data_IF_845345229036
#
_entry.id   IF_845345229036
#
_cell.length_a   1.000
_cell.length_b   1.000
_cell.length_c   1.000
_cell.angle_alpha   90.00
_cell.angle_beta   90.00
_cell.angle_gamma   90.00
#
_symmetry.space_group_name_H-M   'P 1'
#
loop_
_entity.id
_entity.type
_entity.pdbx_description
1 polymer ?
#
# COMPACT_ATOMS: atom_id res chain seq x y z
N UNK A 1 28.99 11.85 -3.79
CA UNK A 1 28.64 11.18 -4.81
C UNK A 1 27.42 10.37 -4.45
N UNK A 2 26.76 9.93 -5.60
CA UNK A 2 25.46 9.36 -5.67
C UNK A 2 25.93 8.07 -4.89
N UNK A 3 24.80 7.96 -3.95
CA UNK A 3 24.85 6.45 -3.21
C UNK A 3 24.61 5.14 -4.14
N UNK A 4 25.05 4.54 -3.87
CA UNK A 4 24.85 3.27 -4.44
C UNK A 4 23.48 2.63 -4.15
N UNK A 5 22.56 2.37 -5.31
CA UNK A 5 21.11 1.72 -4.73
C UNK A 5 20.36 1.24 -6.47
N UNK A 6 19.86 -0.27 -5.89
CA UNK A 6 19.31 -0.90 -6.77
C UNK A 6 18.08 -0.47 -7.19
N UNK A 7 17.65 -0.36 -8.48
CA UNK A 7 15.95 -0.36 -8.81
C UNK A 7 15.12 -1.35 -8.76
N UNK A 8 14.30 -1.66 -8.46
CA UNK A 8 12.78 -3.09 -8.19
C UNK A 8 11.94 -2.03 -8.76
N UNK A 9 11.26 -2.93 -10.11
CA UNK A 9 9.85 -2.53 -10.33
C UNK A 9 8.95 -3.55 -11.12
N UNK A 10 7.88 -3.64 -11.07
CA UNK A 10 7.18 -4.64 -12.43
C UNK A 10 7.84 -4.77 -13.50
N UNK A 11 8.03 -5.91 -13.80
CA UNK A 11 8.51 -6.40 -15.01
C UNK A 11 7.83 -5.06 -16.14
N UNK A 12 6.34 -4.91 -16.50
CA UNK A 12 5.75 -3.66 -17.28
C UNK A 12 5.08 -3.18 -16.26
N UNK A 13 4.87 -1.26 -17.16
CA UNK A 13 3.91 -0.79 -15.83
C UNK A 13 3.28 -0.12 -17.39
N UNK A 14 1.87 -0.91 -17.26
CA UNK A 14 1.04 0.41 -18.05
C UNK A 14 -0.18 1.40 -17.54
N UNK A 15 0.12 2.63 -17.69
CA UNK A 15 -0.65 3.42 -17.26
C UNK A 15 -1.56 4.68 -17.95
N UNK A 16 -2.54 4.35 -17.68
CA UNK A 16 -3.74 5.44 -18.07
C UNK A 16 -5.00 4.85 -18.25
N UNK A 17 -6.35 5.72 -18.92
CA UNK A 17 -7.99 5.18 -19.20
C UNK A 17 -7.60 4.23 -19.95
N UNK A 18 -8.45 3.19 -20.00
CA UNK A 18 -8.62 2.15 -20.77
C UNK A 18 -7.68 0.84 -20.66
N UNK A 19 -6.66 0.82 -19.79
CA UNK A 19 -5.56 0.17 -19.60
C UNK A 19 -6.27 -1.37 -19.51
N UNK A 20 -7.02 -1.42 -19.19
CA UNK A 20 -7.78 -2.71 -18.89
C UNK A 20 -8.02 -3.56 -20.00
N UNK A 21 -8.33 -2.86 -20.86
CA UNK A 21 -8.46 -3.95 -22.36
C UNK A 21 -7.60 -4.42 -22.71
N UNK A 22 -5.86 -4.03 -22.38
CA UNK A 22 -4.63 -4.93 -23.03
C UNK A 22 -4.57 -6.35 -21.90
N UNK A 23 -5.52 -6.40 -21.06
CA UNK A 23 -5.17 -7.03 -20.09
C UNK A 23 -5.46 -9.11 -20.72
N UNK A 24 -6.20 -9.02 -21.03
CA UNK A 24 -7.34 -10.68 -21.85
C UNK A 24 -5.65 -10.93 -23.21
N UNK A 25 -5.36 -9.72 -23.80
CA UNK A 25 -4.31 -9.90 -24.46
C UNK A 25 -3.16 -10.80 -24.09
N UNK A 26 -2.67 -9.84 -23.09
CA UNK A 26 -1.44 -10.20 -22.36
C UNK A 26 -1.17 -11.80 -21.80
N UNK A 27 -2.37 -12.10 -21.35
CA UNK A 27 -2.54 -13.15 -20.48
C UNK A 27 -2.71 -14.27 -21.67
N UNK A 28 -2.90 -14.08 -22.83
CA UNK A 28 -3.39 -15.04 -23.54
C UNK A 28 -2.16 -15.45 -24.70
N UNK A 29 -1.38 -14.56 -24.53
CA UNK A 29 0.51 -14.89 -25.06
C UNK A 29 0.84 -16.31 -24.11
N UNK A 30 0.66 -15.83 -22.88
CA UNK A 30 1.30 -16.75 -21.74
C UNK A 30 0.62 -18.25 -21.24
N UNK A 31 -0.65 -18.22 -21.28
CA UNK A 31 -1.60 -19.60 -20.92
C UNK A 31 -2.97 -19.16 -21.13
N UNK A 32 -3.53 -20.64 -21.18
CA UNK A 32 -4.99 -20.76 -21.24
C UNK A 32 -6.10 -20.61 -19.98
N UNK A 33 -5.47 -20.85 -18.74
CA UNK A 33 -5.81 -20.92 -17.52
C UNK A 33 -5.18 -20.02 -16.77
N UNK A 34 -6.72 -19.18 -16.33
CA UNK A 34 -6.37 -17.70 -15.26
C UNK A 34 -6.74 -18.14 -14.17
N UNK A 35 -6.52 -17.54 -12.66
CA UNK A 35 -7.24 -17.35 -11.97
C UNK A 35 -7.35 -15.53 -11.68
N UNK A 36 -8.60 -14.99 -11.66
CA UNK A 36 -9.61 -14.05 -11.38
C UNK A 36 -8.98 -13.58 -9.82
N UNK A 37 -8.31 -12.93 -9.01
CA UNK A 37 -8.71 -12.56 -7.67
C UNK A 37 -9.19 -11.45 -7.74
N UNK A 38 -9.98 -11.02 -7.07
CA UNK A 38 -11.13 -9.93 -7.22
C UNK A 38 -11.33 -9.44 -5.44
N UNK A 39 -12.35 -8.13 -5.67
CA UNK A 39 -13.00 -7.70 -4.15
C UNK A 39 -14.16 -8.74 -4.00
N UNK A 40 -14.99 -7.95 -3.46
CA UNK A 40 -16.20 -8.15 -2.77
C UNK A 40 -17.34 -8.04 -4.59
N UNK A 41 -16.89 -6.92 -4.81
CA UNK A 41 -17.99 -6.45 -6.15
C UNK A 41 -17.70 -7.64 -7.44
N UNK A 42 -18.34 -8.34 -7.68
CA UNK A 42 -18.54 -9.08 -9.02
C UNK A 42 -18.79 -8.36 -9.91
N UNK A 43 -19.31 -7.15 -9.98
CA UNK A 43 -19.61 -6.47 -10.93
C UNK A 43 -18.79 -5.65 -11.78
N UNK A 44 -17.49 -5.54 -11.00
CA UNK A 44 -15.98 -5.04 -11.41
C UNK A 44 -15.39 -6.50 -12.50
N UNK A 45 -15.50 -7.10 -11.53
CA UNK A 45 -14.79 -8.73 -12.19
C UNK A 45 -15.49 -8.82 -13.03
N UNK A 46 -17.05 -8.86 -13.30
CA UNK A 46 -17.71 -9.16 -14.72
C UNK A 46 -17.09 -8.73 -15.97
N UNK A 47 -16.26 -7.43 -15.77
CA UNK A 47 -16.19 -6.81 -17.19
C UNK A 47 -14.86 -7.67 -17.67
N UNK A 48 -14.16 -7.68 -16.71
CA UNK A 48 -12.65 -8.37 -17.55
C UNK A 48 -12.55 -9.79 -17.41
N UNK A 49 -13.36 -10.54 -16.52
CA UNK A 49 -14.05 -11.87 -16.76
C UNK A 49 -14.67 -11.96 -18.39
N UNK A 50 -15.52 -10.91 -18.80
CA UNK A 50 -16.23 -11.20 -20.49
C UNK A 50 -14.75 -10.89 -21.23
N UNK A 51 -14.01 -10.42 -21.07
CA UNK A 51 -12.96 -9.71 -21.78
C UNK A 51 -11.73 -11.07 -22.26
N UNK A 52 -11.65 -12.09 -20.56
CA UNK A 52 -10.87 -13.09 -20.61
C UNK A 52 -11.32 -14.15 -21.49
N UNK A 53 -12.52 -14.33 -21.48
CA UNK A 53 -13.25 -15.22 -22.03
C UNK A 53 -13.73 -14.83 -23.38
N UNK A 54 -13.91 -14.11 -23.60
CA UNK A 54 -13.34 -13.30 -25.22
C UNK A 54 -12.26 -13.11 -25.67
N UNK A 55 -11.26 -13.53 -25.34
CA UNK A 55 -10.26 -14.23 -25.51
C UNK A 55 -9.75 -15.60 -25.75
N UNK A 56 -10.72 -16.51 -25.22
CA UNK A 56 -10.48 -18.00 -25.25
C UNK A 56 -9.79 -18.38 -24.16
N UNK A 57 -9.88 -17.98 -22.77
CA UNK A 57 -9.08 -18.25 -21.73
C UNK A 57 -9.90 -18.87 -20.63
N UNK A 58 -9.63 -20.04 -20.18
CA UNK A 58 -10.67 -20.16 -18.86
C UNK A 58 -10.34 -19.82 -17.69
N UNK A 59 -11.04 -18.72 -17.19
CA UNK A 59 -11.34 -18.13 -16.05
C UNK A 59 -11.71 -18.61 -15.19
N UNK A 60 -10.94 -19.19 -13.74
CA UNK A 60 -11.50 -19.23 -12.64
C UNK A 60 -11.73 -17.62 -11.77
N UNK A 61 -12.60 -17.83 -10.58
CA UNK A 61 -12.64 -16.51 -9.67
C UNK A 61 -12.21 -16.99 -8.48
N UNK A 62 -11.44 -15.77 -7.78
CA UNK A 62 -11.23 -16.47 -6.35
C UNK A 62 -11.42 -14.63 -5.79
N UNK A 63 -12.62 -14.62 -4.80
CA UNK A 63 -13.27 -13.73 -4.09
C UNK A 63 -12.49 -13.24 -2.58
N UNK A 64 -11.48 -12.00 -2.70
CA UNK A 64 -11.24 -11.36 -1.22
C UNK A 64 -11.90 -10.51 -1.05
N UNK A 65 -12.66 -10.43 0.23
CA UNK A 65 -13.39 -9.27 0.64
C UNK A 65 -12.87 -8.16 1.94
N UNK A 66 -11.72 -9.33 2.37
CA UNK A 66 -11.08 -7.71 3.04
C UNK A 66 -9.56 -8.55 3.26
N UNK A 67 -8.77 -7.78 4.09
CA UNK A 67 -7.58 -8.16 4.27
C UNK A 67 -6.86 -9.78 4.49
N UNK A 68 -6.40 -10.33 3.63
CA UNK A 68 -6.32 -11.73 3.46
C UNK A 68 -5.50 -12.20 4.80
N UNK A 69 -6.16 -13.40 5.39
CA UNK A 69 -6.10 -14.25 6.01
C UNK A 69 -5.12 -15.43 5.87
N UNK A 70 -4.38 -15.91 6.59
CA UNK A 70 -3.67 -17.33 5.94
C UNK A 70 -4.60 -18.33 5.71
N UNK A 71 -5.91 -18.63 5.95
CA UNK A 71 -6.91 -19.27 5.36
C UNK A 71 -6.68 -18.99 3.85
N UNK A 72 -7.35 -17.68 3.81
CA UNK A 72 -7.74 -17.52 2.23
C UNK A 72 -6.54 -17.54 1.17
N UNK A 73 -5.43 -17.40 1.96
CA UNK A 73 -3.91 -17.56 0.89
C UNK A 73 -4.29 -19.11 0.57
N UNK A 74 -4.14 -19.95 1.46
CA UNK A 74 -4.52 -21.44 1.68
C UNK A 74 -5.62 -21.39 0.65
N UNK A 75 -6.59 -21.58 0.92
CA UNK A 75 -7.70 -21.70 0.22
C UNK A 75 -7.45 -21.59 -1.62
N UNK A 76 -7.15 -20.38 -1.97
CA UNK A 76 -6.82 -19.69 -3.11
C UNK A 76 -5.57 -20.40 -3.61
N UNK A 77 -4.76 -21.08 -2.84
CA UNK A 77 -3.20 -22.08 -3.26
C UNK A 77 -4.23 -22.89 -3.84
N UNK A 78 -4.93 -24.17 -2.89
CA UNK A 78 -5.06 -24.87 -3.35
C UNK A 78 -6.24 -25.16 -4.64
N UNK A 79 -7.22 -23.82 -4.52
CA UNK A 79 -8.14 -23.99 -5.72
C UNK A 79 -7.35 -23.60 -6.97
N UNK A 80 -6.07 -22.87 -7.03
CA UNK A 80 -5.40 -22.33 -8.02
C UNK A 80 -4.31 -24.03 -8.53
N UNK A 81 -3.76 -24.86 -7.57
CA UNK A 81 -3.11 -26.00 -8.09
C UNK A 81 -4.23 -26.84 -8.67
N UNK A 82 -5.67 -26.92 -7.85
CA UNK A 82 -6.90 -28.04 -8.33
C UNK A 82 -6.59 -27.74 -10.13
N UNK A 83 -7.17 -26.70 -10.47
CA UNK A 83 -7.65 -26.09 -11.61
C UNK A 83 -6.33 -25.76 -13.04
N UNK A 84 -5.28 -26.10 -11.92
CA UNK A 84 -3.99 -26.36 -12.78
C UNK A 84 -3.97 -25.08 -12.96
N UNK A 85 -3.52 -23.34 -12.81
CA UNK A 85 -3.84 -22.26 -13.08
C UNK A 85 -2.45 -21.58 -13.03
N UNK A 86 -1.93 -21.50 -14.58
CA UNK A 86 -0.81 -21.05 -15.40
C UNK A 86 -0.55 -19.62 -14.89
N UNK A 87 -1.25 -18.66 -14.23
CA UNK A 87 -1.61 -17.26 -14.49
C UNK A 87 -2.22 -16.86 -13.76
N UNK A 88 -2.14 -15.59 -12.60
CA UNK A 88 -2.60 -15.04 -11.90
C UNK A 88 -3.07 -13.35 -11.92
N UNK A 89 -4.44 -12.86 -12.03
CA UNK A 89 -4.57 -11.80 -12.36
C UNK A 89 -5.54 -11.00 -11.15
N UNK A 90 -5.08 -10.00 -9.97
CA UNK A 90 -5.68 -9.36 -9.70
C UNK A 90 -6.61 -8.49 -9.56
N UNK A 91 -7.33 -8.19 -9.39
CA UNK A 91 -8.23 -6.68 -9.60
C UNK A 91 -9.06 -6.60 -8.35
N UNK A 92 -8.58 -5.56 -8.03
CA UNK A 92 -9.01 -4.61 -6.37
C UNK A 92 -8.09 -3.89 -6.05
N UNK A 93 -8.14 -3.61 -4.70
CA UNK A 93 -7.19 -2.53 -3.82
C UNK A 93 -6.31 -3.65 -3.33
N UNK A 94 -5.27 -2.68 -2.51
CA UNK A 94 -3.85 -3.48 -2.31
C UNK A 94 -4.26 -5.02 -1.02
N UNK A 95 -5.33 -5.43 -0.94
CA UNK A 95 -5.60 -6.47 -0.19
C UNK A 95 -5.82 -7.52 -1.37
N UNK A 96 -7.01 -7.18 -2.28
CA UNK A 96 -6.56 -8.30 -3.35
C UNK A 96 -5.42 -8.66 -4.39
N UNK A 97 -4.61 -7.53 -4.21
CA UNK A 97 -3.17 -7.98 -4.82
C UNK A 97 -2.42 -8.14 -3.89
N UNK A 98 -2.53 -8.07 -3.03
CA UNK A 98 -1.50 -8.81 -1.70
C UNK A 98 -2.24 -10.38 -1.81
N UNK A 99 -3.37 -10.96 -1.84
CA UNK A 99 -3.91 -12.07 -2.18
C UNK A 99 -3.26 -12.66 -3.48
N UNK A 100 -3.50 -12.25 -4.34
CA UNK A 100 -3.15 -12.76 -5.90
C UNK A 100 -1.70 -13.03 -5.77
N UNK A 101 -0.94 -12.09 -5.00
CA UNK A 101 0.72 -11.97 -5.46
C UNK A 101 0.91 -13.11 -4.86
N UNK A 102 0.53 -13.43 -2.80
CA UNK A 102 0.98 -14.53 -2.45
C UNK A 102 0.55 -16.08 -2.58
N UNK A 103 -0.90 -15.99 -3.59
CA UNK A 103 -1.03 -17.06 -4.24
C UNK A 103 -0.14 -17.21 -5.43
N UNK A 104 0.11 -16.59 -6.24
CA UNK A 104 1.09 -16.62 -7.56
C UNK A 104 2.45 -16.80 -6.74
N UNK A 105 2.86 -16.52 -5.77
CA UNK A 105 3.96 -16.80 -4.90
C UNK A 105 4.21 -18.31 -4.48
N UNK A 106 2.65 -18.70 -4.20
CA UNK A 106 2.55 -19.82 -3.25
C UNK A 106 2.47 -21.15 -3.88
N UNK A 107 2.00 -20.82 -5.19
CA UNK A 107 1.37 -22.47 -6.18
C UNK A 107 2.48 -22.88 -6.63
N UNK A 108 3.61 -22.81 -6.89
CA UNK A 108 4.97 -23.32 -7.12
C UNK A 108 5.73 -24.02 -6.04
N UNK A 109 5.19 -23.38 -4.91
CA UNK A 109 5.84 -23.47 -3.94
C UNK A 109 5.63 -25.24 -2.42
N UNK A 110 6.72 -25.91 -2.11
CA UNK A 110 6.30 -26.36 -1.63
C UNK A 110 6.53 -26.50 0.34
N UNK A 111 5.63 -27.14 0.84
CA UNK A 111 5.74 -27.58 2.32
C UNK A 111 4.66 -26.23 2.78
N UNK A 112 4.54 -25.75 3.91
CA UNK A 112 3.42 -25.14 4.88
C UNK A 112 3.98 -23.78 4.51
N UNK A 113 2.62 -23.10 3.67
CA UNK A 113 2.76 -21.57 3.56
C UNK A 113 3.32 -21.02 4.61
N UNK A 114 3.23 -21.03 5.97
CA UNK A 114 3.87 -20.68 7.21
C UNK A 114 5.29 -20.27 6.94
N UNK A 115 5.63 -21.40 6.58
CA UNK A 115 7.34 -21.58 5.97
C UNK A 115 7.90 -20.22 6.35
N UNK A 116 7.06 -19.43 5.15
CA UNK A 116 7.54 -18.55 4.03
C UNK A 116 7.12 -17.09 4.58
N UNK A 117 6.15 -17.17 5.75
CA UNK A 117 6.12 -15.84 6.48
C UNK A 117 7.34 -15.11 7.29
N UNK A 118 7.34 -14.28 6.99
CA UNK A 118 8.22 -12.95 8.29
C UNK A 118 7.89 -13.46 9.22
N UNK A 119 8.43 -12.86 10.56
CA UNK A 119 7.50 -13.32 12.44
C UNK A 119 7.75 -14.29 12.44
N UNK A 120 6.25 -15.22 11.86
CA UNK A 120 5.29 -16.18 12.71
C UNK A 120 6.02 -17.46 11.87
N UNK A 121 6.89 -17.27 10.74
CA UNK A 121 7.03 -18.16 10.30
C UNK A 121 8.78 -18.03 10.13
N UNK A 122 9.42 -18.68 9.34
CA UNK A 122 11.24 -18.88 9.23
C UNK A 122 11.85 -17.86 8.15
N UNK A 123 10.78 -17.34 7.49
CA UNK A 123 11.17 -16.16 6.57
C UNK A 123 11.89 -17.34 5.13
N UNK A 124 11.81 -18.60 5.04
CA UNK A 124 11.75 -19.04 3.86
C UNK A 124 12.13 -18.69 2.98
N UNK A 125 13.15 -18.84 1.91
CA UNK A 125 13.10 -18.01 0.43
C UNK A 125 11.96 -18.88 -0.05
N UNK A 126 11.72 -18.50 -1.36
CA UNK A 126 10.70 -19.41 -2.38
C UNK A 126 11.94 -19.93 -3.06
N UNK A 127 11.34 -21.02 -3.07
CA UNK A 127 12.37 -22.31 -4.10
C UNK A 127 12.03 -22.04 -5.95
N UNK A 128 11.06 -22.08 -5.89
CA UNK A 128 10.78 -21.83 -7.67
C UNK A 128 10.11 -20.32 -7.72
N UNK A 129 10.28 -20.40 -8.89
CA UNK A 129 9.59 -19.08 -9.48
C UNK A 129 8.29 -18.80 -9.27
N UNK A 130 7.46 -17.81 -8.74
CA UNK A 130 5.34 -17.22 -8.74
C UNK A 130 5.36 -17.90 -10.10
N UNK A 131 4.19 -17.99 -10.30
CA UNK A 131 3.34 -17.78 -11.66
C UNK A 131 3.27 -16.48 -11.53
N UNK A 132 3.46 -16.30 -13.36
CA UNK A 132 3.47 -14.77 -13.88
C UNK A 132 2.21 -13.96 -12.83
N UNK A 133 2.12 -13.39 -13.08
CA UNK A 133 0.97 -12.31 -11.95
C UNK A 133 0.97 -11.07 -12.78
N UNK A 134 -0.70 -10.84 -13.10
CA UNK A 134 -0.89 -9.18 -13.19
C UNK A 134 -1.72 -8.54 -12.52
N UNK A 135 -1.27 -7.35 -12.02
CA UNK A 135 -2.34 -6.51 -10.76
C UNK A 135 -2.50 -5.32 -11.46
N UNK A 136 -4.00 -5.13 -10.83
CA UNK A 136 -4.36 -3.83 -11.36
C UNK A 136 -5.16 -3.32 -10.34
N UNK A 137 -4.91 -2.25 -9.94
CA UNK A 137 -5.31 -1.59 -8.64
C UNK A 137 -7.01 -0.63 -9.07
N UNK A 138 -7.27 -1.01 -8.12
CA UNK A 138 -8.59 -0.23 -8.07
C UNK A 138 -8.83 0.80 -7.18
N UNK A 139 -7.83 0.94 -6.19
CA UNK A 139 -7.96 1.81 -5.68
C UNK A 139 -6.19 2.65 -5.26
N UNK A 140 -6.44 4.04 -5.12
CA UNK A 140 -4.96 5.05 -5.44
C UNK A 140 -4.58 4.96 -4.01
N UNK A 141 -4.11 4.14 -3.37
CA UNK A 141 -3.37 4.18 -2.03
C UNK A 141 -2.04 3.39 -1.61
N UNK A 142 -1.83 1.83 -1.68
CA UNK A 142 -0.91 1.49 -1.13
C UNK A 142 0.13 1.35 -2.27
N UNK A 143 -0.03 1.31 -3.73
CA UNK A 143 0.87 1.21 -4.43
C UNK A 143 1.13 -0.15 -4.41
N UNK A 144 0.24 -1.32 -4.15
CA UNK A 144 0.85 -3.25 -4.23
C UNK A 144 1.30 -3.36 -5.22
N UNK A 145 0.19 -2.87 -6.44
CA UNK A 145 1.13 -3.14 -8.30
C UNK A 145 2.39 -3.10 -8.48
N UNK A 146 3.35 -2.71 -7.48
CA UNK A 146 4.54 -2.56 -8.23
C UNK A 146 5.54 -2.51 -6.71
N UNK A 147 5.09 -3.50 -5.92
CA UNK A 147 5.99 -3.63 -4.52
C UNK A 147 5.65 -5.55 -4.44
N UNK A 148 6.67 -5.83 -4.11
CA UNK A 148 7.42 -6.93 -3.59
C UNK A 148 7.19 -7.85 -2.89
N UNK A 149 6.43 -7.48 -1.87
CA UNK A 149 5.72 -8.55 -0.60
C UNK A 149 4.03 -8.14 -0.90
N UNK A 150 3.95 -9.29 0.05
CA UNK A 150 2.35 -9.50 0.35
C UNK A 150 1.69 -9.61 1.60
N UNK A 151 1.09 -8.67 2.34
CA UNK A 151 0.58 -8.56 3.39
C UNK A 151 -0.58 -9.41 3.91
N UNK A 152 -0.83 -10.42 5.00
CA UNK A 152 -1.26 -11.28 5.01
C UNK A 152 -1.59 -11.16 6.72
N UNK A 153 -2.89 -11.34 6.64
CA UNK A 153 -3.51 -11.05 8.16
C UNK A 153 -3.43 -12.52 9.21
N UNK A 154 -2.68 -12.92 10.48
CA UNK A 154 -2.94 -13.89 11.10
C UNK A 154 -2.94 -13.80 12.54
N UNK A 155 -4.37 -14.30 12.56
CA UNK A 155 -5.40 -13.93 14.01
C UNK A 155 -4.41 -14.71 14.82
N UNK A 156 -4.56 -15.47 14.87
CA UNK A 156 -3.65 -16.58 16.03
C UNK A 156 -2.88 -15.72 16.86
N UNK A 157 -2.23 -14.60 15.82
CA UNK A 157 -0.75 -13.92 16.35
C UNK A 157 -1.11 -12.56 16.55
N UNK A 158 -2.13 -12.46 16.31
CA UNK A 158 -2.77 -10.94 16.63
C UNK A 158 -1.99 -9.72 15.98
N UNK A 159 -1.95 -10.42 14.61
CA UNK A 159 -0.87 -9.26 14.01
C UNK A 159 -0.53 -9.82 12.90
N UNK A 160 -0.17 -8.75 11.83
CA UNK A 160 0.02 -8.72 10.07
C UNK A 160 1.37 -9.36 9.92
N UNK A 161 1.69 -10.14 9.04
CA UNK A 161 2.52 -10.47 8.02
C UNK A 161 3.25 -10.02 7.27
N UNK A 162 4.54 -9.95 6.41
CA UNK A 162 4.49 -9.92 4.88
C UNK A 162 5.28 -11.62 4.53
N UNK A 163 4.86 -11.67 3.66
CA UNK A 163 5.28 -12.58 2.63
C UNK A 163 6.06 -11.85 1.78
N UNK A 164 7.56 -11.97 1.26
CA UNK A 164 8.54 -11.15 0.57
C UNK A 164 9.42 -11.82 -0.02
N UNK A 165 9.49 -11.53 -1.45
CA UNK A 165 10.77 -12.09 -2.46
C UNK A 165 10.85 -10.96 -3.94
N UNK A 166 11.97 -10.43 -4.03
CA UNK A 166 11.84 -9.83 -4.94
C UNK A 166 11.49 -10.53 -6.54
N UNK A 167 10.97 -11.57 -6.31
CA UNK A 167 10.44 -12.68 -7.65
C UNK A 167 9.09 -11.96 -7.43
N UNK A 168 8.86 -11.54 -6.22
CA UNK A 168 7.08 -11.65 -6.14
C UNK A 168 6.26 -9.84 -6.90
N UNK A 169 7.63 -9.19 -7.88
CA UNK A 169 7.35 -8.34 -8.35
C UNK A 169 6.41 -8.31 -9.53
N UNK A 170 5.08 -7.71 -9.84
CA UNK A 170 4.23 -8.30 -11.01
C UNK A 170 5.07 -8.33 -11.93
N UNK A 171 4.99 -9.06 -13.58
CA UNK A 171 5.17 -9.13 -14.15
C UNK A 171 4.35 -8.03 -15.22
N UNK A 172 3.32 -8.06 -14.96
CA UNK A 172 2.47 -6.70 -15.22
C UNK A 172 1.60 -6.10 -14.56
N UNK A 173 2.04 -4.82 -14.31
CA UNK A 173 1.26 -3.88 -13.42
C UNK A 173 -0.01 -2.67 -14.45
N UNK A 174 -0.70 -2.67 -14.13
CA UNK A 174 -2.34 -2.10 -15.07
C UNK A 174 -2.53 -1.14 -14.29
N UNK A 175 -2.28 0.16 -13.90
CA UNK A 175 -2.69 1.22 -13.47
C UNK A 175 -3.37 2.33 -14.87
N UNK A 176 -5.02 1.71 -14.42
CA UNK A 176 -6.04 2.17 -14.99
C UNK A 176 -6.86 3.25 -13.88
N UNK A 177 -6.56 4.45 -14.18
CA UNK A 177 -7.24 5.38 -13.44
C UNK A 177 -9.22 5.12 -13.35
N UNK A 178 -9.48 4.98 -14.64
CA UNK A 178 -11.05 4.72 -14.58
C UNK A 178 -11.39 4.22 -13.63
N UNK A 179 -10.47 2.65 -13.36
CA UNK A 179 -10.94 1.87 -12.32
C UNK A 179 -11.72 2.78 -10.72
N UNK A 180 -10.85 3.72 -10.36
CA UNK A 180 -11.21 4.58 -9.44
C UNK A 180 -12.49 5.26 -9.25
N UNK A 181 -12.56 5.87 -10.16
CA UNK A 181 -13.84 6.78 -10.67
C UNK A 181 -15.04 6.12 -9.58
N UNK A 182 -15.63 7.48 -8.93
CA UNK A 182 -17.05 6.75 -8.15
C UNK A 182 -16.33 6.36 -7.07
N UNK A 183 -15.00 6.03 -6.53
CA UNK A 183 -14.46 5.29 -5.55
C UNK A 183 -15.51 6.15 -4.19
N UNK A 184 -15.90 5.75 -3.29
CA UNK A 184 -16.61 6.51 -2.26
C UNK A 184 -15.84 7.16 -1.43
N UNK A 185 -16.42 8.19 -1.34
CA UNK A 185 -15.79 9.44 -0.73
C UNK A 185 -14.38 9.44 0.67
N UNK A 186 -14.96 8.11 1.56
CA UNK A 186 -14.59 7.77 2.76
C UNK A 186 -13.17 6.47 2.22
N UNK A 187 -13.40 6.26 1.13
CA UNK A 187 -12.28 4.91 0.48
C UNK A 187 -11.63 5.85 0.07
N UNK A 188 -12.09 7.14 -0.73
CA UNK A 188 -10.95 7.74 -1.53
C UNK A 188 -10.04 8.91 -0.40
N UNK A 189 -10.38 9.33 0.77
CA UNK A 189 -10.11 10.01 1.64
C UNK A 189 -9.05 9.26 2.49
N UNK A 190 -9.40 7.67 2.90
CA UNK A 190 -8.22 6.96 3.43
C UNK A 190 -6.93 6.54 2.35
N UNK A 191 -7.29 6.16 1.23
CA UNK A 191 -6.36 5.53 0.31
C UNK A 191 -5.74 6.98 -0.28
N UNK A 192 -6.47 8.26 -0.50
CA UNK A 192 -5.58 9.43 -0.63
C UNK A 192 -4.60 9.52 0.22
N UNK A 193 -5.07 9.80 1.80
CA UNK A 193 -3.89 9.72 2.68
C UNK A 193 -2.76 8.70 2.92
N UNK A 194 -3.56 7.72 2.65
CA UNK A 194 -2.22 6.83 2.34
C UNK A 194 -0.94 6.98 1.65
N UNK A 195 -1.69 7.20 0.15
CA UNK A 195 -0.78 7.50 -0.81
C UNK A 195 -0.15 8.72 -0.48
N UNK A 196 -0.51 9.72 -0.07
CA UNK A 196 0.24 10.92 0.47
C UNK A 196 1.41 10.67 1.60
N UNK A 197 1.24 9.44 2.48
CA UNK A 197 1.85 8.85 3.32
C UNK A 197 2.76 8.05 2.46
N UNK A 198 2.85 7.34 1.90
CA UNK A 198 3.58 6.83 0.89
C UNK A 198 4.83 7.19 -0.15
N UNK A 199 4.25 8.59 -0.36
CA UNK A 199 5.49 9.22 -0.75
C UNK A 199 6.47 10.38 0.24
N UNK A 200 5.37 10.38 0.96
CA UNK A 200 6.54 11.44 2.19
C UNK A 200 6.90 10.77 3.02
N UNK A 201 6.92 9.41 3.31
CA UNK A 201 8.05 8.70 4.44
C UNK A 201 8.96 8.00 3.29
N UNK A 202 9.09 7.61 2.22
CA UNK A 202 10.28 7.33 1.28
C UNK A 202 11.33 8.56 0.81
N UNK A 203 10.42 9.45 0.73
CA UNK A 203 10.99 10.99 1.16
C UNK A 203 12.20 11.41 1.97
N UNK A 204 11.23 10.98 3.17
CA UNK A 204 11.84 11.90 4.13
C UNK A 204 13.39 10.35 5.12
N UNK A 205 13.37 9.23 4.11
CA UNK A 205 13.64 8.36 5.02
C UNK A 205 15.32 8.05 5.32
N UNK A 206 15.32 7.55 5.52
CA UNK A 206 17.37 7.16 6.20
C UNK A 206 17.64 6.60 4.67
N UNK A 207 16.98 5.83 3.72
CA UNK A 207 16.87 4.88 2.64
C UNK A 207 16.82 5.88 1.19
N UNK A 208 16.17 6.91 1.43
CA UNK A 208 15.99 8.01 0.06
C UNK A 208 17.41 8.02 -0.79
N UNK A 209 17.07 8.12 -1.75
CA UNK A 209 18.01 7.98 -3.02
C UNK A 209 17.26 8.96 -4.28
N UNK A 210 18.47 8.97 -5.38
CA UNK A 210 18.14 9.93 -6.44
C UNK A 210 16.50 9.55 -7.30
N UNK A 211 16.75 8.19 -7.57
CA UNK A 211 15.57 7.24 -8.30
C UNK A 211 13.97 8.05 -7.12
N UNK A 212 14.36 7.92 -5.98
CA UNK A 212 12.88 7.59 -4.73
C UNK A 212 12.56 9.20 -5.36
N UNK A 213 14.01 10.04 -4.76
CA UNK A 213 13.71 11.49 -4.70
C UNK A 213 12.76 12.34 -5.95
N UNK A 214 13.14 11.45 -7.08
CA UNK A 214 12.37 12.42 -8.01
C UNK A 214 11.08 11.52 -8.34
N UNK A 215 10.51 10.40 -7.99
CA UNK A 215 9.44 10.16 -8.02
C UNK A 215 8.98 10.82 -6.68
N UNK A 216 8.80 10.87 -5.64
CA UNK A 216 8.29 11.48 -4.27
C UNK A 216 8.01 13.11 -4.54
N UNK A 217 8.80 14.44 -5.22
CA UNK A 217 8.80 15.30 -5.56
C UNK A 217 7.83 15.82 -6.42
N UNK A 218 8.12 14.69 -7.29
CA UNK A 218 6.97 14.73 -8.10
C UNK A 218 5.58 14.81 -7.03
N UNK A 219 5.52 13.65 -6.70
CA UNK A 219 3.83 13.11 -6.54
C UNK A 219 3.54 13.70 -4.96
N UNK A 220 4.21 14.44 -3.92
CA UNK A 220 4.08 15.15 -3.30
C UNK A 220 2.66 16.19 -3.42
N UNK A 221 3.23 17.23 -4.06
CA UNK A 221 2.25 18.47 -4.48
C UNK A 221 1.11 17.78 -5.17
N UNK A 222 1.15 16.85 -6.29
CA UNK A 222 -0.05 16.81 -6.92
C UNK A 222 -1.11 15.79 -6.14
N UNK A 223 -0.51 15.30 -4.89
CA UNK A 223 -1.52 14.29 -4.18
C UNK A 223 -2.36 14.84 -3.04
N UNK A 224 -1.68 16.49 -2.44
CA UNK A 224 -2.82 17.55 -1.45
C UNK A 224 -3.52 18.13 -2.47
N UNK A 225 -3.22 18.38 -4.19
CA UNK A 225 -4.15 19.27 -5.05
C UNK A 225 -5.28 18.53 -5.00
N UNK A 226 -5.02 17.26 -5.90
CA UNK A 226 -6.16 16.05 -6.07
C UNK A 226 -6.61 15.58 -5.31
N UNK A 227 -6.00 14.92 -3.98
CA UNK A 227 -6.83 14.98 -2.71
C UNK A 227 -8.29 15.73 -2.31
N UNK A 228 -7.53 16.73 -2.48
CA UNK A 228 -8.04 17.94 -1.95
C UNK A 228 -9.38 18.29 -2.95
N UNK A 229 -9.19 18.49 -4.19
CA UNK A 229 -9.93 18.74 -5.11
C UNK A 229 -11.49 17.07 -5.12
N UNK A 230 -11.35 16.19 -5.02
CA UNK A 230 -11.73 14.65 -4.67
C UNK A 230 -12.81 14.42 -3.26
N UNK A 231 -11.99 15.98 -2.17
CA UNK A 231 -12.83 15.48 -1.22
C UNK A 231 -14.32 16.96 -1.52
N UNK A 232 -14.01 17.91 -2.64
CA UNK A 232 -14.82 18.60 -2.86
C UNK A 232 -16.09 17.94 -4.05
N UNK A 233 -15.66 17.75 -5.02
CA UNK A 233 -16.38 17.02 -6.21
C UNK A 233 -15.10 15.63 -6.64
N UNK A 234 -16.25 14.91 -7.45
CA UNK A 234 -15.56 13.99 -8.40
C UNK A 234 -15.16 14.55 -9.38
N UNK A 235 -13.56 14.20 -9.79
CA UNK A 235 -12.84 14.72 -11.14
C UNK A 235 -11.75 13.79 -11.54
N UNK A 236 -12.12 13.56 -12.92
CA UNK A 236 -11.38 12.50 -13.61
C UNK A 236 -9.78 12.82 -13.85
N UNK A 237 -9.83 13.97 -13.86
CA UNK A 237 -7.77 14.43 -13.45
C UNK A 237 -7.19 14.10 -12.15
N UNK A 238 -8.45 14.41 -10.96
CA UNK A 238 -7.57 14.14 -9.85
C UNK A 238 -7.43 12.60 -9.62
N UNK A 239 -8.37 11.74 -9.92
CA UNK A 239 -8.29 10.28 -10.34
C UNK A 239 -6.87 9.95 -10.69
N UNK A 240 -6.54 10.56 -11.71
CA UNK A 240 -5.40 10.42 -12.82
C UNK A 240 -4.63 10.68 -12.19
N UNK A 241 -4.23 12.14 -11.26
CA UNK A 241 -3.33 12.03 -10.43
C UNK A 241 -3.10 11.18 -9.08
N UNK A 242 -4.26 11.00 -8.53
CA UNK A 242 -4.29 9.76 -7.58
C UNK A 242 -3.64 8.50 -7.96
N UNK A 243 -3.90 8.33 -8.87
CA UNK A 243 -3.25 6.70 -9.08
C UNK A 243 -1.79 7.48 -9.81
N UNK A 244 -1.47 8.04 -10.14
CA UNK A 244 0.52 8.26 -10.42
C UNK A 244 0.69 8.44 -9.11
N UNK A 245 0.00 9.04 -8.29
CA UNK A 245 0.73 9.38 -6.72
C UNK A 245 0.97 7.90 -6.28
N UNK A 246 0.20 7.08 -5.94
CA UNK A 246 -0.07 5.56 -5.64
C UNK A 246 1.22 5.18 -6.39
N UNK A 247 1.00 5.23 -7.75
CA UNK A 247 2.26 4.48 -8.24
C UNK A 247 3.65 4.66 -7.72
N UNK A 248 3.77 5.85 -7.94
CA UNK A 248 5.24 6.85 -7.55
C UNK A 248 5.27 6.37 -5.99
N UNK A 249 4.42 6.21 -5.07
CA UNK A 249 4.35 5.68 -3.28
C UNK A 249 4.94 3.96 -3.45
N UNK A 250 4.80 3.31 -4.37
CA UNK A 250 4.60 2.13 -4.43
C UNK A 250 5.95 1.78 -5.12
N UNK A 251 6.47 2.35 -5.91
CA UNK A 251 7.79 2.37 -6.34
C UNK A 251 8.91 2.84 -5.57
N UNK A 252 8.50 3.84 -4.73
CA UNK A 252 9.22 4.76 -3.74
C UNK A 252 9.60 3.59 -2.75
N UNK A 253 8.68 2.88 -1.94
CA UNK A 253 8.19 2.05 -1.08
C UNK A 253 9.27 0.65 -1.24
N UNK A 254 9.29 0.45 -2.66
CA UNK A 254 10.09 -0.76 -3.28
C UNK A 254 11.60 -1.00 -3.47
N UNK A 255 11.85 0.58 -3.64
CA UNK A 255 13.32 1.05 -3.53
C UNK A 255 13.84 1.88 -2.40
N UNK A 256 13.47 2.65 -1.50
CA UNK A 256 13.89 3.11 -0.14
C UNK A 256 12.97 2.36 1.20
N UNK A 257 11.82 2.94 1.78
CA UNK A 257 11.48 2.11 3.06
C UNK A 257 10.45 3.35 3.27
N UNK A 258 9.78 2.90 4.62
CA UNK A 258 8.84 3.49 4.79
C UNK A 258 8.81 4.24 6.09
N UNK A 259 8.57 4.90 7.12
CA UNK A 259 8.61 5.22 8.58
C UNK A 259 8.22 5.06 9.53
N UNK A 260 8.14 5.91 10.84
CA UNK A 260 7.18 5.94 11.47
C UNK A 260 5.66 5.57 11.71
N UNK A 261 4.65 6.37 10.62
CA UNK A 261 3.46 6.47 10.00
C UNK A 261 3.40 4.89 9.77
N UNK A 262 3.94 4.23 8.63
CA UNK A 262 3.37 2.78 8.97
C UNK A 262 3.95 1.63 9.54
N UNK A 263 5.35 2.34 10.12
CA UNK A 263 5.62 1.69 11.73
C UNK A 263 4.30 1.06 12.75
N UNK A 264 3.50 2.24 12.54
CA UNK A 264 2.63 2.16 13.71
C UNK A 264 1.13 1.76 13.47
N UNK A 265 0.93 2.12 11.69
CA UNK A 265 0.22 1.40 11.15
C UNK A 265 -0.15 -0.20 10.98
N UNK A 266 0.36 -0.83 10.56
CA UNK A 266 0.82 -1.97 11.00
C UNK A 266 0.58 -2.69 12.35
N UNK A 267 0.72 -2.64 13.36
CA UNK A 267 0.66 -2.79 14.59
C UNK A 267 -0.92 -2.91 14.73
N UNK A 268 -0.67 -1.36 15.05
CA UNK A 268 -2.77 -1.13 15.03
C UNK A 268 -3.66 -1.76 14.48
N UNK A 269 -3.32 -2.12 12.80
CA UNK A 269 -4.10 -2.61 12.19
C UNK A 269 -4.65 -4.14 12.25
N UNK A 270 -3.88 -4.33 13.06
CA UNK A 270 -3.70 -5.99 13.48
C UNK A 270 -4.86 -5.93 14.68
N UNK A 271 -4.83 -4.89 15.65
CA UNK A 271 -6.18 -5.09 16.48
C UNK A 271 -7.43 -4.52 16.39
N UNK A 272 -7.31 -3.92 15.11
CA UNK A 272 -8.88 -3.26 14.89
C UNK A 272 -9.39 -3.41 13.69
N UNK A 273 -10.10 -3.39 13.07
CA UNK A 273 -10.69 -3.31 11.65
C UNK A 273 -10.41 -2.07 11.09
N UNK A 274 -9.58 -1.43 11.32
CA UNK A 274 -10.02 -0.04 10.66
C UNK A 274 -8.92 0.12 9.29
N UNK A 275 -9.46 0.77 8.37
CA UNK A 275 -9.03 0.49 7.39
C UNK A 275 -7.32 1.19 7.36
N UNK A 276 -6.54 0.62 6.49
CA UNK A 276 -5.01 0.74 6.96
C UNK A 276 -4.91 2.38 6.44
N UNK A 277 -5.97 2.79 5.49
CA UNK A 277 -4.68 4.08 4.92
C UNK A 277 -6.13 5.00 6.04
N UNK A 278 -6.80 4.79 6.45
CA UNK A 278 -7.46 5.85 7.87
C UNK A 278 -6.75 5.68 8.89
N UNK A 279 -5.87 4.72 9.21
CA UNK A 279 -4.58 4.44 10.46
C UNK A 279 -3.86 5.76 9.51
N UNK A 280 -2.94 5.21 8.96
CA UNK A 280 -1.87 6.42 8.17
C UNK A 280 -1.81 7.59 8.13
N UNK A 281 -3.45 7.91 7.49
CA UNK A 281 -3.72 9.45 7.66
C UNK A 281 -4.20 9.79 9.08
N UNK A 282 -4.53 9.22 9.58
CA UNK A 282 -4.74 9.80 11.65
C UNK A 282 -3.14 9.92 12.26
N UNK A 283 -2.43 9.26 11.73
CA UNK A 283 -1.02 9.07 12.49
C UNK A 283 0.21 10.04 11.71
N UNK A 284 -0.44 10.63 10.21
CA UNK A 284 0.26 11.31 9.60
C UNK A 284 0.58 12.61 10.24
N UNK A 285 0.14 13.83 10.38
CA UNK A 285 0.41 15.23 11.23
C UNK A 285 1.41 14.55 12.32
N UNK A 286 1.07 13.80 12.92
CA UNK A 286 1.62 13.47 14.52
C UNK A 286 3.32 13.03 14.31
N UNK A 287 3.17 12.07 12.93
CA UNK A 287 4.43 11.35 12.59
C UNK A 287 5.42 12.41 12.00
N UNK A 288 4.71 13.24 11.27
CA UNK A 288 5.88 13.89 10.83
C UNK A 288 6.21 15.61 11.94
N UNK A 289 5.39 15.83 12.53
CA UNK A 289 5.77 16.36 13.81
C UNK A 289 6.78 15.96 14.61
N UNK A 290 6.84 14.96 14.91
CA UNK A 290 7.44 13.80 15.97
C UNK A 290 8.91 13.65 14.79
N UNK A 291 9.09 13.27 13.90
CA UNK A 291 10.34 13.17 13.28
C UNK A 291 10.48 14.68 13.14
N UNK A 292 9.98 15.95 13.03
CA UNK A 292 10.77 16.95 12.72
C UNK A 292 11.63 17.63 14.33
N UNK A 293 10.82 16.97 15.63
CA UNK A 293 11.37 17.33 16.62
C UNK A 293 12.63 16.67 16.79
N UNK A 294 12.81 15.32 16.10
CA UNK A 294 14.05 14.43 16.92
C UNK A 294 14.92 13.85 15.62
N UNK A 295 14.72 14.51 14.44
CA UNK A 295 15.66 14.45 13.09
C UNK A 295 16.88 14.53 13.86
N UNK A 296 18.01 14.03 13.39
CA UNK A 296 19.56 14.76 14.23
C UNK A 296 20.40 14.75 12.13
N UNK A 297 19.97 14.02 11.36
CA UNK A 297 20.63 14.59 10.22
C UNK A 297 19.97 15.72 9.60
N UNK A 298 20.88 16.68 8.63
CA UNK A 298 20.34 17.75 8.49
C UNK A 298 19.69 18.08 7.46
N UNK A 299 20.37 16.84 6.21
CA UNK A 299 19.84 16.42 5.17
C UNK A 299 18.33 16.06 5.65
N UNK A 300 17.90 15.46 6.22
CA UNK A 300 16.27 14.96 6.43
C UNK A 300 15.72 16.23 7.15
N UNK A 301 16.21 16.32 7.91
CA UNK A 301 15.62 18.15 8.28
C UNK A 301 14.97 18.58 7.51
N UNK A 302 15.75 19.09 6.36
CA UNK A 302 15.36 20.09 5.27
C UNK A 302 14.51 19.26 4.86
N UNK A 303 14.47 17.92 4.55
CA UNK A 303 13.20 17.31 3.55
C UNK A 303 11.84 17.33 4.60
N UNK A 304 11.91 17.20 5.68
CA UNK A 304 10.77 17.55 6.67
C UNK A 304 10.38 19.05 6.77
N UNK A 305 11.01 19.99 6.53
CA UNK A 305 10.67 21.22 5.90
C UNK A 305 9.97 21.37 4.59
N UNK A 306 10.49 21.01 4.22
CA UNK A 306 10.11 21.03 2.65
C UNK A 306 8.90 20.17 2.47
N UNK A 307 8.39 19.20 3.22
CA UNK A 307 7.42 18.71 3.68
C UNK A 307 6.47 19.41 3.94
N UNK A 308 6.62 20.26 5.55
CA UNK A 308 5.67 21.11 5.87
C UNK A 308 5.44 22.34 5.50
N UNK A 309 6.74 23.10 4.56
CA UNK A 309 6.41 24.36 3.78
C UNK A 309 5.34 23.92 2.75
N UNK A 310 5.40 22.51 1.91
CA UNK A 310 4.30 22.09 0.99
C UNK A 310 3.17 22.58 1.74
N UNK A 311 3.00 21.50 2.80
CA UNK A 311 1.29 21.88 3.67
C UNK A 311 0.95 22.56 3.84
N UNK A 312 1.70 23.46 4.23
CA UNK A 312 1.50 25.04 4.40
C UNK A 312 1.09 26.07 3.26
N UNK A 313 1.74 26.00 2.20
CA UNK A 313 1.19 26.63 0.87
C UNK A 313 0.32 25.41 0.68
N UNK A 314 -0.34 24.17 0.67
CA UNK A 314 -1.26 23.92 0.69
C UNK A 314 -2.76 24.02 0.82
N UNK A 315 -2.54 24.68 2.47
CA UNK A 315 -3.64 25.12 3.44
C UNK A 315 -3.51 26.51 3.63
N UNK A 316 -2.82 26.74 3.09
CA UNK A 316 -2.94 28.76 3.22
C UNK A 316 -2.72 29.24 4.73
N UNK A 317 -1.78 28.19 5.27
CA UNK A 317 -1.45 28.34 6.55
C UNK A 317 0.15 28.59 6.79
N UNK A 318 0.15 29.69 7.99
CA UNK A 318 1.84 29.77 8.38
C UNK A 318 2.46 28.01 8.56
N UNK A 319 3.77 28.01 8.22
CA UNK A 319 4.41 26.95 8.47
C UNK A 319 4.13 26.20 10.01
N UNK A 320 4.05 26.98 11.08
CA UNK A 320 3.93 26.15 12.30
C UNK A 320 2.27 25.95 12.71
N UNK A 321 1.73 25.91 11.50
CA UNK A 321 0.48 25.43 11.41
C UNK A 321 -0.12 24.04 10.39
N UNK A 322 0.97 24.31 9.80
CA UNK A 322 1.04 23.13 8.59
C UNK A 322 0.38 21.85 9.15
N UNK A 323 1.22 20.63 9.59
CA UNK A 323 0.16 19.80 10.55
C UNK A 323 -0.77 19.57 11.13
N UNK A 324 -1.36 21.07 11.96
CA UNK A 324 -2.47 20.77 12.36
C UNK A 324 -3.79 21.49 11.40
N UNK A 325 -3.16 21.38 10.38
CA UNK A 325 -4.09 22.48 9.47
C UNK A 325 -4.57 21.00 8.62
N UNK A 326 -3.35 20.08 8.42
CA UNK A 326 -3.71 18.58 7.49
C UNK A 326 -4.73 17.52 8.39
N UNK A 327 -4.05 17.79 10.02
CA UNK A 327 -5.19 16.93 10.84
C UNK A 327 -6.61 17.57 10.67
N UNK A 328 -6.92 18.67 10.91
CA UNK A 328 -8.37 18.88 11.08
C UNK A 328 -8.45 19.03 9.58
N UNK A 329 -8.04 19.82 8.21
CA UNK A 329 -8.64 19.34 7.28
C UNK A 329 -9.35 17.81 6.62
N UNK A 330 -8.26 16.64 7.40
CA UNK A 330 -8.59 15.47 7.56
C UNK A 330 -9.73 14.93 8.19
N UNK A 331 -9.85 15.73 9.45
CA UNK A 331 -11.19 15.57 10.71
C UNK A 331 -12.04 16.20 9.78
N UNK A 332 -12.03 16.95 9.58
CA UNK A 332 -13.61 18.02 8.46
C UNK A 332 -14.02 17.13 7.42
N UNK A 333 -13.27 16.31 6.44
CA UNK A 333 -13.45 15.19 5.44
C UNK A 333 -13.90 13.90 5.99
N UNK A 334 -13.72 13.76 7.43
CA UNK A 334 -14.76 12.11 8.12
C UNK A 334 -13.45 11.09 8.46
N UNK A 335 -12.29 11.59 8.68
CA UNK A 335 -11.41 10.59 9.28
C UNK A 335 -11.43 11.16 10.60
N UNK A 336 -11.53 9.79 11.20
CA UNK A 336 -11.78 9.38 12.82
C UNK A 336 -10.56 9.67 13.58
N UNK A 337 -10.39 10.00 14.40
CA UNK A 337 -9.09 9.52 15.64
C UNK A 337 -8.68 8.48 15.53
N UNK A 338 -7.60 7.56 16.02
CA UNK A 338 -7.57 6.35 16.34
C UNK A 338 -8.81 5.76 17.63
N UNK A 339 -9.24 6.34 18.32
CA UNK A 339 -10.34 6.19 19.30
C UNK A 339 -11.95 5.38 18.27
N UNK A 340 -11.95 6.78 17.31
CA UNK A 340 -12.95 6.60 16.49
C UNK A 340 -12.84 5.35 15.53
N UNK A 341 -11.91 5.12 15.31
CA UNK A 341 -11.23 4.25 13.87
C UNK A 341 -11.48 2.86 14.76
N UNK A 342 -12.17 2.78 16.03
CA UNK A 342 -11.98 1.95 16.93
C UNK A 342 -10.55 0.95 17.65
N UNK A 343 -9.82 1.54 17.98
CA UNK A 343 -8.14 1.42 18.51
C UNK A 343 -8.45 1.53 19.86
N UNK A 344 -8.50 0.19 20.70
CA UNK A 344 -8.64 0.15 22.13
C UNK A 344 -7.00 0.84 23.17
N UNK A 345 -7.88 1.85 24.04
CA UNK A 345 -6.65 2.65 24.63
C UNK A 345 -5.59 1.95 25.12
N UNK A 346 -5.82 0.53 26.01
CA UNK A 346 -5.04 -0.67 26.45
C UNK A 346 -3.96 -1.04 25.09
N UNK A 347 -4.56 -1.02 24.19
CA UNK A 347 -3.75 -1.40 23.08
C UNK A 347 -2.33 -0.32 22.71
N UNK A 348 -2.74 0.44 23.25
CA UNK A 348 -1.82 1.79 22.55
C UNK A 348 -0.10 1.34 22.77
N UNK A 349 0.03 1.02 24.36
CA UNK A 349 1.77 0.88 24.62
C UNK A 349 1.92 -0.60 23.52
N UNK A 350 1.59 -1.56 23.72
CA UNK A 350 1.71 -3.12 23.02
C UNK A 350 1.97 -2.30 21.68
N UNK A 351 1.36 -1.60 20.79
CA UNK A 351 1.40 -1.26 19.91
C UNK A 351 2.89 -0.23 19.54
N UNK A 352 2.82 0.52 20.05
CA UNK A 352 4.18 1.27 19.96
C UNK A 352 5.44 0.65 20.13
N UNK A 353 5.11 -0.25 21.73
CA UNK A 353 6.73 -1.42 21.46
C UNK A 353 6.58 -2.07 20.00
N UNK A 354 5.66 -2.75 19.62
CA UNK A 354 5.75 -3.70 18.76
C UNK A 354 6.14 -2.83 17.46
N UNK A 355 5.77 -1.42 17.18
CA UNK A 355 6.18 -0.53 16.02
C UNK A 355 7.79 -0.55 15.91
N UNK A 356 8.71 -0.43 17.43
CA UNK A 356 10.12 -0.84 17.31
C UNK A 356 10.66 -1.98 16.33
N UNK A 357 10.08 -2.76 16.44
CA UNK A 357 10.31 -3.89 15.78
C UNK A 357 10.12 -4.01 13.90
N UNK A 358 9.06 -3.12 13.98
CA UNK A 358 8.22 -2.85 12.49
C UNK A 358 9.35 -2.72 11.35
N UNK A 359 9.52 -3.43 10.23
CA UNK A 359 10.31 -3.43 9.15
C UNK A 359 10.44 -1.74 8.58
N UNK A 360 9.09 -1.37 8.53
CA UNK A 360 9.20 0.12 8.05
C UNK A 360 9.91 1.22 9.24
N UNK A 361 10.06 0.78 10.65
CA UNK A 361 10.44 2.14 11.27
C UNK A 361 12.01 1.48 11.65
N UNK A 362 12.57 0.66 10.63
CA UNK A 362 13.88 0.78 10.51
C UNK A 362 14.84 1.51 9.54
N UNK A 363 13.88 2.10 8.58
CA UNK A 363 13.66 3.60 7.45
C UNK A 363 13.40 5.18 8.11
N UNK A 364 12.98 4.94 9.05
CA UNK A 364 12.68 6.44 9.93
C UNK A 364 13.84 7.25 9.92
N UNK A 365 13.09 8.63 9.35
CA UNK A 365 14.56 9.62 9.39
C UNK A 365 15.02 9.96 10.96
N UNK A 366 14.14 9.58 12.16
CA UNK A 366 14.45 9.79 13.57
C UNK A 366 14.45 8.55 14.18
N UNK A 367 15.83 8.41 15.12
CA UNK A 367 15.95 7.52 16.37
C UNK A 367 14.64 7.76 17.47
N UNK A 368 13.54 6.80 17.47
CA UNK A 368 12.26 7.29 18.57
C UNK A 368 12.44 5.83 19.43
N UNK A 369 12.23 6.58 20.30
CA UNK A 369 11.77 5.83 21.77
C UNK A 369 10.20 5.12 21.68
N UNK A 370 10.21 4.25 22.55
CA UNK A 370 8.80 3.57 22.60
C UNK A 370 7.86 4.64 23.34
N UNK A 371 8.70 5.50 24.15
CA UNK A 371 7.67 6.88 24.94
C UNK A 371 7.27 7.85 24.00
N UNK A 372 8.22 8.01 23.01
CA UNK A 372 7.66 8.86 22.06
C UNK A 372 6.67 9.02 21.15
N UNK A 373 6.81 7.66 20.78
CA UNK A 373 5.79 6.58 19.90
C UNK A 373 4.48 7.03 20.55
N UNK A 374 4.64 6.30 22.12
CA UNK A 374 3.40 6.01 22.60
C UNK A 374 2.70 7.52 23.05
N UNK A 375 3.26 8.69 23.15
CA UNK A 375 3.47 10.36 23.37
C UNK A 375 2.57 10.52 21.84
N UNK A 376 2.79 9.99 20.85
CA UNK A 376 2.55 10.10 19.50
C UNK A 376 0.69 9.46 19.33
N UNK A 377 0.96 8.63 19.68
CA UNK A 377 -0.62 7.66 19.69
C UNK A 377 -1.66 8.24 20.61
N UNK A 378 -1.16 8.80 21.91
CA UNK A 378 -1.98 9.19 23.03
C UNK A 378 -2.81 10.70 21.91
N UNK A 379 -1.84 11.44 21.56
CA UNK A 379 -2.29 12.77 20.10
C UNK A 379 -3.08 12.31 19.57
N UNK A 380 -3.11 11.11 18.74
CA UNK A 380 -4.47 10.62 17.62
C UNK A 380 -5.12 10.12 18.07
N UNK A 381 -5.12 9.64 19.42
CA UNK A 381 -6.18 8.69 20.19
C UNK A 381 -7.63 9.55 20.55
#
# INVERSE_FOLDING_TARGET
>A
MPSLFSVFSAGEIRFGRGQLDTVAGWVAQRSERVMLVHGSSSARAAVLLGQLAGAGLDAHTFSVAREPSLEDIRNGVEQAREASIEVIVSLGGGAVIDAGKAIAALVPANGSIIEYLEVVGNGRLLESAPLPFVAIPTTAGTGAEVTKNAVINVPEQRGKVSLRDNRMLPDLAVVDPSLTDRTPRSVTLASGLDALTQVIEPYVCNRANTFTDMLCRDAIPRAMNALRTLMEKECAASRDEMAWVSLCGGLALANAGLGVIHGLAGPLGGLCDAPHGALCGTLLPYGLELNLENVASEESLSRLEEIRDALALSFSVPTTQAFTALADWSHRHGLGTLRELGVPYEALEAAAEAALNASSMRANPAKLSQSQLLSLLHKAW
#
